data_IF_450710326623
#
_entry.id   IF_450710326623
#
_cell.length_a   1.000
_cell.length_b   1.000
_cell.length_c   1.000
_cell.angle_alpha   90.00
_cell.angle_beta   90.00
_cell.angle_gamma   90.00
#
_symmetry.space_group_name_H-M   'P 1'
#
loop_
_entity.id
_entity.type
_entity.pdbx_description
1 polymer ?
#
# COMPACT_ATOMS: atom_id res chain seq x y z
N UNK A 1 -10.07 27.04 6.44
CA UNK A 1 -9.83 25.63 6.30
C UNK A 1 -9.69 25.15 4.54
N UNK A 2 -8.69 25.06 4.38
CA UNK A 2 -8.63 25.06 2.26
C UNK A 2 -8.39 23.27 2.90
N UNK A 3 -9.00 22.85 1.66
CA UNK A 3 -8.81 21.41 1.12
C UNK A 3 -8.44 21.68 -0.85
N UNK A 4 -7.30 20.89 -0.86
CA UNK A 4 -6.79 20.46 -2.05
C UNK A 4 -6.78 19.25 -2.12
N UNK A 5 -7.03 18.58 -3.28
CA UNK A 5 -6.89 17.00 -3.66
C UNK A 5 -5.87 17.08 -4.76
N UNK A 6 -5.21 16.11 -4.75
CA UNK A 6 -3.87 15.73 -5.50
C UNK A 6 -4.72 14.28 -6.25
N UNK A 7 -4.70 14.56 -7.21
CA UNK A 7 -4.61 12.32 -7.71
C UNK A 7 -3.46 12.19 -8.67
N UNK A 8 -2.40 11.12 -8.53
CA UNK A 8 -1.77 10.59 -9.69
C UNK A 8 -1.63 9.38 -9.67
N UNK A 9 -1.50 8.31 -10.85
CA UNK A 9 -0.41 6.85 -10.76
C UNK A 9 0.90 6.88 -10.48
N UNK A 10 0.97 5.84 -9.40
CA UNK A 10 2.32 5.03 -9.38
C UNK A 10 2.46 4.03 -10.18
N UNK A 11 3.62 3.22 -9.97
CA UNK A 11 4.11 2.08 -10.32
C UNK A 11 4.81 1.50 -9.43
N UNK A 12 4.36 0.57 -8.57
CA UNK A 12 5.13 -0.05 -7.66
C UNK A 12 5.50 -1.89 -8.11
N UNK A 13 6.17 -2.19 -7.21
CA UNK A 13 6.94 -3.46 -7.30
C UNK A 13 6.21 -4.70 -6.47
N UNK A 14 6.68 -5.82 -6.31
CA UNK A 14 6.14 -6.69 -5.68
C UNK A 14 6.21 -6.48 -3.82
N UNK A 15 7.70 -6.22 -4.01
CA UNK A 15 7.98 -5.66 -2.42
C UNK A 15 7.41 -3.91 -1.81
N UNK A 16 7.33 -3.38 -2.42
CA UNK A 16 6.02 -2.05 -2.13
C UNK A 16 5.12 -2.32 -2.07
N UNK A 17 4.44 -3.69 -2.68
CA UNK A 17 3.12 -4.00 -2.65
C UNK A 17 2.90 -4.77 -1.36
N UNK A 18 3.28 -5.83 -1.17
CA UNK A 18 3.43 -6.46 0.02
C UNK A 18 4.30 -5.59 1.43
N UNK A 19 4.88 -4.79 1.17
CA UNK A 19 4.94 -3.47 2.68
C UNK A 19 3.81 -3.06 2.69
N UNK A 20 3.05 -2.67 1.76
CA UNK A 20 1.36 -2.16 1.57
C UNK A 20 0.51 -2.83 2.38
N UNK A 21 0.26 -4.21 1.86
CA UNK A 21 -0.42 -5.14 2.62
C UNK A 21 -0.16 -5.22 4.13
N UNK A 22 1.48 -5.28 4.75
CA UNK A 22 1.49 -5.22 5.97
C UNK A 22 1.22 -3.62 6.92
N UNK A 23 1.23 -2.64 6.29
CA UNK A 23 1.04 -1.13 6.34
C UNK A 23 -0.77 -0.89 6.80
N UNK A 24 -1.18 -1.47 5.59
CA UNK A 24 -3.30 -1.32 5.82
C UNK A 24 -3.89 -2.22 6.50
N UNK A 25 -3.39 -3.46 6.96
CA UNK A 25 -3.98 -4.50 7.44
C UNK A 25 -3.51 -4.35 8.94
N UNK A 26 -4.59 -4.05 10.24
CA UNK A 26 -4.38 -4.77 11.54
C UNK A 26 -3.91 -5.94 11.90
N UNK A 27 -2.75 -5.50 12.82
CA UNK A 27 -1.56 -6.72 13.23
C UNK A 27 -2.80 -7.95 13.30
N UNK A 28 -3.82 -7.89 13.92
CA UNK A 28 -4.78 -9.21 14.44
C UNK A 28 -5.05 -9.33 12.91
N UNK A 29 -5.36 -8.72 11.84
CA UNK A 29 -5.89 -9.43 10.21
C UNK A 29 -4.41 -9.68 9.59
N UNK A 30 -3.34 -9.82 10.16
CA UNK A 30 -1.79 -10.00 9.44
C UNK A 30 -1.33 -11.80 10.04
N UNK A 31 -1.31 -12.63 9.37
CA UNK A 31 -0.68 -13.68 9.39
C UNK A 31 0.31 -13.62 11.02
N UNK A 32 0.72 -14.48 11.51
CA UNK A 32 1.68 -14.27 12.81
C UNK A 32 3.18 -14.21 11.90
N UNK A 33 4.42 -13.34 12.64
CA UNK A 33 5.27 -12.80 12.27
C UNK A 33 5.92 -14.17 11.09
N UNK A 34 6.33 -15.14 11.95
CA UNK A 34 6.92 -16.24 11.43
C UNK A 34 6.05 -16.74 10.13
N UNK A 35 4.81 -16.44 9.54
CA UNK A 35 4.15 -16.79 8.14
C UNK A 35 4.56 -15.65 7.58
N UNK A 36 4.81 -14.18 7.50
CA UNK A 36 5.11 -13.16 6.65
C UNK A 36 5.66 -13.64 5.57
N UNK A 37 6.43 -14.24 5.70
CA UNK A 37 7.37 -14.60 4.40
C UNK A 37 6.32 -15.63 3.37
N UNK A 38 6.28 -16.78 4.01
CA UNK A 38 5.08 -17.32 3.14
C UNK A 38 3.78 -16.45 2.35
N UNK A 39 3.46 -15.60 3.20
CA UNK A 39 2.19 -14.95 2.92
C UNK A 39 2.76 -14.18 1.50
N UNK A 40 3.79 -13.49 1.20
CA UNK A 40 4.71 -13.15 0.69
C UNK A 40 4.87 -13.73 -0.63
N UNK A 41 5.60 -14.94 -0.70
CA UNK A 41 5.58 -16.04 -1.36
C UNK A 41 4.25 -16.11 -2.30
N UNK A 42 3.14 -16.17 -1.25
CA UNK A 42 1.50 -16.65 -1.70
C UNK A 42 0.84 -15.41 -2.87
N UNK A 43 1.29 -14.25 -2.54
CA UNK A 43 1.24 -13.05 -2.99
C UNK A 43 1.58 -12.95 -4.69
N UNK A 44 3.29 -13.41 -4.59
CA UNK A 44 4.29 -12.84 -5.71
C UNK A 44 3.46 -14.19 -6.87
N UNK A 45 3.21 -15.73 -6.20
CA UNK A 45 2.96 -16.69 -6.79
C UNK A 45 1.35 -16.32 -7.62
N UNK A 46 0.47 -15.71 -6.49
CA UNK A 46 -0.60 -15.41 -7.67
C UNK A 46 -0.88 -14.11 -7.89
N UNK A 47 0.28 -13.62 -8.45
CA UNK A 47 0.63 -12.14 -9.13
C UNK A 47 0.83 -12.48 -10.30
N UNK A 48 1.64 -13.69 -10.45
CA UNK A 48 2.84 -14.09 -11.63
C UNK A 48 2.09 -14.04 -12.72
N UNK A 49 2.81 -13.67 -14.01
CA UNK A 49 3.91 -13.24 -14.37
C UNK A 49 4.18 -11.58 -13.91
N UNK A 50 2.91 -10.42 -13.60
CA UNK A 50 3.05 -9.77 -12.89
C UNK A 50 3.95 -9.35 -12.12
N UNK A 51 4.79 -7.88 -12.32
CA UNK A 51 6.05 -8.02 -11.08
C UNK A 51 5.83 -6.21 -11.10
N UNK A 52 5.00 -5.51 -12.26
CA UNK A 52 4.78 -3.96 -12.11
C UNK A 52 3.24 -3.63 -11.83
N UNK A 53 2.77 -2.97 -10.52
CA UNK A 53 1.61 -2.96 -10.36
C UNK A 53 1.34 -1.37 -10.26
N UNK A 54 0.10 -1.04 -10.83
CA UNK A 54 -0.27 0.49 -11.05
C UNK A 54 -1.23 0.68 -10.15
N UNK A 55 -0.63 1.83 -8.89
CA UNK A 55 -1.79 2.55 -8.02
C UNK A 55 -2.47 3.51 -8.12
N UNK A 56 -3.23 3.92 -8.02
CA UNK A 56 -4.01 4.98 -8.41
C UNK A 56 -4.11 5.36 -6.78
N UNK A 57 -3.39 6.82 -6.63
CA UNK A 57 -3.32 7.31 -5.01
C UNK A 57 -4.30 8.73 -5.24
N UNK A 58 -4.83 9.05 -4.44
CA UNK A 58 -5.68 10.14 -4.03
C UNK A 58 -5.28 10.89 -2.90
N UNK A 59 -4.24 12.35 -3.12
CA UNK A 59 -3.87 12.76 -1.55
C UNK A 59 -4.89 13.89 -1.43
N UNK A 60 -5.49 13.84 -0.37
CA UNK A 60 -6.41 15.11 0.00
C UNK A 60 -5.44 15.98 1.28
N UNK A 61 -5.24 17.03 1.27
CA UNK A 61 -4.52 18.15 1.81
C UNK A 61 -5.35 19.13 2.42
N UNK A 62 -5.67 18.73 3.80
CA UNK A 62 -6.27 19.94 4.61
C UNK A 62 -5.33 21.02 5.43
N UNK A 63 -5.22 21.89 4.96
CA UNK A 63 -4.48 23.41 5.60
C UNK A 63 -5.29 24.05 6.22
N UNK A 64 -4.76 24.37 7.83
CA UNK A 64 -5.53 24.94 8.63
C UNK A 64 -4.29 26.29 8.98
N UNK A 65 -5.10 27.82 9.20
CA UNK A 65 -3.58 29.01 9.81
C UNK A 65 -3.77 28.71 11.72
N UNK A 66 -2.96 28.55 12.35
CA UNK A 66 -2.97 28.91 13.34
C UNK A 66 -2.33 29.87 13.69
N UNK A 67 -3.10 31.05 14.36
CA UNK A 67 -2.98 32.59 15.13
C UNK A 67 -3.70 32.52 15.88
#
# INVERSE_FOLDING_TARGET
MAVTAVDYTDEIDLDELVGGVHSAFPLDALPPPEKRSELSTMIGDALHPETRFREHVRVTVLTGRIG
#
